data_IF_936328969344
#
_entry.id   IF_936328969344
#
_cell.length_a   1.000
_cell.length_b   1.000
_cell.length_c   1.000
_cell.angle_alpha   90.00
_cell.angle_beta   90.00
_cell.angle_gamma   90.00
#
_symmetry.space_group_name_H-M   'P 1'
#
loop_
_entity.id
_entity.type
_entity.pdbx_description
1 polymer ?
#
# COMPACT_ATOMS: atom_id res chain seq x y z
N UNK A 1 38.80 -27.62 104.92
CA UNK A 1 37.67 -27.23 104.50
C UNK A 1 38.86 -26.34 103.07
N UNK A 2 38.85 -26.85 101.93
CA UNK A 2 38.90 -25.87 100.39
C UNK A 2 40.43 -25.36 99.98
N UNK A 3 40.95 -25.83 99.21
CA UNK A 3 41.16 -25.65 97.93
C UNK A 3 42.05 -24.22 97.47
N UNK A 4 42.60 -23.95 96.90
CA UNK A 4 43.64 -24.69 95.47
C UNK A 4 45.02 -24.68 95.52
N UNK A 5 45.92 -25.75 95.12
CA UNK A 5 47.47 -25.47 94.75
C UNK A 5 46.59 -25.63 93.16
N UNK A 6 47.09 -25.44 91.87
CA UNK A 6 47.56 -25.38 90.49
C UNK A 6 47.47 -24.54 89.40
N UNK A 7 48.13 -25.05 88.73
CA UNK A 7 47.82 -24.09 87.53
C UNK A 7 48.39 -22.73 87.14
N UNK A 8 49.73 -22.89 86.96
CA UNK A 8 50.73 -22.64 85.72
C UNK A 8 49.77 -22.87 84.72
N UNK A 9 49.91 -22.16 83.76
CA UNK A 9 49.32 -22.40 81.90
C UNK A 9 48.39 -21.62 81.89
N UNK A 10 48.50 -20.33 81.43
CA UNK A 10 47.13 -19.48 80.87
C UNK A 10 48.29 -18.31 80.28
N UNK A 11 48.40 -18.12 78.63
CA UNK A 11 48.16 -16.23 77.90
C UNK A 11 49.48 -16.08 77.57
N UNK A 12 50.58 -16.75 77.08
CA UNK A 12 51.64 -16.55 76.08
C UNK A 12 50.99 -16.53 74.73
N UNK A 13 50.28 -15.06 74.59
CA UNK A 13 50.06 -14.80 72.45
C UNK A 13 49.37 -13.37 72.96
N UNK A 14 49.74 -12.85 72.70
CA UNK A 14 49.46 -11.16 71.73
C UNK A 14 50.60 -10.65 71.16
N UNK A 15 51.64 -10.76 70.78
CA UNK A 15 52.43 -9.91 69.67
C UNK A 15 51.43 -10.20 68.49
N UNK A 16 51.11 -9.29 68.20
CA UNK A 16 50.16 -8.70 66.98
C UNK A 16 51.62 -7.98 65.93
N UNK A 17 51.99 -9.40 65.44
CA UNK A 17 53.37 -9.09 64.17
C UNK A 17 52.49 -8.72 63.19
N UNK A 18 51.69 -8.14 62.54
CA UNK A 18 51.33 -6.91 61.43
C UNK A 18 52.70 -7.93 60.25
N UNK A 19 51.91 -8.97 59.60
CA UNK A 19 52.72 -9.72 58.01
C UNK A 19 52.33 -7.96 57.34
N UNK A 20 53.59 -7.15 57.09
CA UNK A 20 53.90 -7.12 56.02
C UNK A 20 53.53 -7.54 54.75
N UNK A 21 53.09 -7.65 53.86
CA UNK A 21 52.63 -8.54 52.53
C UNK A 21 54.51 -8.78 52.14
N UNK A 22 54.66 -9.46 51.62
CA UNK A 22 55.74 -9.72 50.83
C UNK A 22 56.24 -8.95 49.45
N UNK A 23 56.61 -8.29 48.73
CA UNK A 23 57.44 -7.61 47.54
C UNK A 23 56.79 -8.58 46.70
N UNK A 24 57.09 -9.72 46.47
CA UNK A 24 56.25 -10.76 45.94
C UNK A 24 54.95 -10.76 45.67
N UNK A 25 54.00 -10.62 46.54
CA UNK A 25 52.48 -10.84 46.91
C UNK A 25 51.98 -9.14 46.00
N UNK A 26 52.56 -8.21 46.48
CA UNK A 26 52.33 -7.23 45.80
C UNK A 26 52.76 -6.62 44.42
N UNK A 27 53.96 -7.18 44.08
CA UNK A 27 54.81 -7.89 42.21
C UNK A 27 53.34 -8.18 41.56
N UNK A 28 53.16 -9.98 42.14
CA UNK A 28 51.71 -10.38 41.78
C UNK A 28 50.23 -10.04 41.62
N UNK A 29 49.99 -9.38 42.74
CA UNK A 29 48.97 -8.47 42.17
C UNK A 29 48.44 -7.31 41.45
N UNK A 30 50.12 -6.62 41.28
CA UNK A 30 50.23 -5.34 40.25
C UNK A 30 50.21 -6.23 38.68
N UNK A 31 50.84 -7.51 38.75
CA UNK A 31 50.74 -7.80 37.63
C UNK A 31 49.05 -8.80 36.88
N UNK A 32 48.56 -9.35 38.43
CA UNK A 32 47.06 -9.47 37.98
C UNK A 32 46.15 -8.37 37.77
N UNK A 33 46.11 -7.05 38.24
CA UNK A 33 45.60 -6.05 38.25
C UNK A 33 45.78 -4.93 36.79
N UNK A 34 47.18 -5.07 36.28
CA UNK A 34 47.50 -4.91 34.69
C UNK A 34 46.73 -6.11 33.77
N UNK A 35 46.37 -7.08 34.21
CA UNK A 35 45.72 -8.04 33.43
C UNK A 35 44.79 -7.97 33.03
N UNK A 36 43.64 -7.33 34.40
CA UNK A 36 42.20 -7.13 34.61
C UNK A 36 41.72 -5.78 33.64
N UNK A 37 42.81 -4.92 33.70
CA UNK A 37 43.06 -3.31 33.08
C UNK A 37 43.19 -3.71 31.34
N UNK A 38 44.09 -4.45 30.87
CA UNK A 38 43.77 -5.00 29.66
C UNK A 38 42.96 -5.43 28.81
N UNK A 39 42.51 -6.70 29.93
CA UNK A 39 41.00 -7.24 29.44
C UNK A 39 40.06 -6.18 29.48
N UNK A 40 39.89 -5.45 30.70
CA UNK A 40 38.83 -4.29 30.09
C UNK A 40 39.28 -3.30 29.47
N UNK A 41 40.25 -2.66 28.85
CA UNK A 41 40.17 -1.46 27.87
C UNK A 41 40.10 -2.66 26.83
N UNK A 42 39.80 -3.76 26.29
CA UNK A 42 39.96 -4.73 25.32
C UNK A 42 38.71 -4.88 25.01
N UNK A 43 37.34 -5.09 26.00
CA UNK A 43 36.38 -5.15 26.34
C UNK A 43 35.60 -3.84 25.87
N UNK A 44 36.00 -2.86 26.26
CA UNK A 44 35.95 -1.39 25.94
C UNK A 44 36.27 -0.79 24.35
N UNK A 45 36.58 -1.47 24.03
CA UNK A 45 37.33 -1.02 22.55
C UNK A 45 36.20 -1.86 21.54
N UNK A 46 36.50 -2.93 21.86
CA UNK A 46 35.07 -3.84 21.36
C UNK A 46 33.79 -3.45 21.00
N UNK A 47 33.22 -2.92 22.73
CA UNK A 47 32.15 -2.30 22.80
C UNK A 47 31.71 -1.61 21.78
N UNK A 48 32.59 -0.23 22.02
CA UNK A 48 32.97 0.89 20.98
C UNK A 48 32.39 0.51 19.35
N UNK A 49 33.11 -0.75 18.92
CA UNK A 49 33.15 -1.42 17.74
C UNK A 49 32.00 -1.84 17.22
N UNK A 50 31.58 -2.52 17.92
CA UNK A 50 29.87 -3.67 18.27
C UNK A 50 29.02 -2.73 17.66
N UNK A 51 29.08 -1.36 19.01
CA UNK A 51 28.11 0.17 18.83
C UNK A 51 27.98 0.59 17.42
N UNK A 52 29.17 1.09 16.60
CA UNK A 52 29.44 1.43 15.49
C UNK A 52 28.79 1.16 14.38
N UNK A 53 28.91 -0.41 14.24
CA UNK A 53 28.45 -1.24 13.45
C UNK A 53 26.79 -1.46 13.49
N UNK A 54 26.50 -1.69 14.56
CA UNK A 54 24.67 -1.37 15.46
C UNK A 54 24.63 -0.23 14.85
N UNK A 55 24.96 1.19 15.41
CA UNK A 55 24.75 2.28 14.38
C UNK A 55 24.51 2.42 13.46
N UNK A 56 25.65 2.11 12.60
CA UNK A 56 25.46 1.89 10.47
C UNK A 56 24.40 1.24 10.27
N UNK A 57 24.26 -0.34 11.05
CA UNK A 57 23.14 -1.14 10.61
C UNK A 57 21.60 -0.46 11.11
N UNK A 58 21.32 0.45 11.87
CA UNK A 58 20.22 0.90 12.20
C UNK A 58 20.05 2.64 10.86
N UNK A 59 20.91 3.36 10.81
CA UNK A 59 20.97 3.67 9.80
C UNK A 59 20.36 3.56 8.72
N UNK A 60 21.06 2.26 7.94
CA UNK A 60 20.56 1.57 6.87
C UNK A 60 19.08 0.84 7.13
N UNK A 61 18.49 0.48 8.06
CA UNK A 61 17.39 0.09 8.54
C UNK A 61 16.21 1.09 8.10
N UNK A 62 16.75 2.43 8.99
CA UNK A 62 16.08 3.57 8.55
C UNK A 62 15.56 3.95 7.50
N UNK A 63 16.89 3.89 7.10
CA UNK A 63 16.77 4.28 5.16
C UNK A 63 15.88 3.44 3.95
N UNK A 64 15.68 1.71 4.73
CA UNK A 64 15.41 0.61 3.93
C UNK A 64 13.94 1.33 4.64
N UNK A 65 13.22 1.66 5.59
CA UNK A 65 12.17 1.67 6.10
C UNK A 65 11.52 3.17 5.03
N UNK A 66 12.39 4.37 5.23
CA UNK A 66 11.47 5.55 4.38
C UNK A 66 11.88 5.29 2.83
N UNK A 67 12.65 4.20 2.50
CA UNK A 67 12.76 3.93 0.63
C UNK A 67 10.73 2.99 0.50
N UNK A 68 10.62 2.12 1.74
CA UNK A 68 9.24 1.09 1.95
C UNK A 68 8.16 2.33 2.18
N UNK A 69 8.21 3.19 2.80
CA UNK A 69 7.27 4.28 2.98
C UNK A 69 6.98 5.24 1.57
N UNK A 70 7.80 5.77 0.98
CA UNK A 70 7.76 6.12 0.11
C UNK A 70 7.12 5.23 -0.88
N UNK A 71 7.69 4.54 -1.43
CA UNK A 71 6.70 3.46 -2.62
C UNK A 71 5.51 3.59 -1.86
N UNK A 72 4.84 3.26 -0.65
CA UNK A 72 3.73 3.00 -0.19
C UNK A 72 3.26 4.38 -0.75
N UNK A 73 3.51 5.19 -0.12
CA UNK A 73 2.95 6.55 -1.31
C UNK A 73 3.01 6.59 -2.62
N UNK A 74 4.00 6.02 -3.23
CA UNK A 74 3.96 6.15 -4.51
C UNK A 74 2.82 5.67 -4.85
N UNK A 75 2.68 4.19 -4.69
CA UNK A 75 1.88 3.21 -5.09
C UNK A 75 0.13 3.74 -4.67
N UNK A 76 0.10 4.40 -3.42
CA UNK A 76 -1.32 4.91 -3.29
C UNK A 76 -1.76 5.84 -4.33
N UNK A 77 -0.89 7.01 -4.74
CA UNK A 77 -1.29 7.82 -5.52
C UNK A 77 -1.24 7.36 -7.11
N UNK A 78 -0.77 6.37 -7.34
CA UNK A 78 -1.23 5.72 -8.96
C UNK A 78 -2.56 5.25 -8.71
N UNK A 79 -2.64 4.53 -7.66
CA UNK A 79 -4.62 3.63 -7.37
C UNK A 79 -5.10 5.02 -7.55
N UNK A 80 -4.83 6.04 -7.13
CA UNK A 80 -6.05 7.03 -6.56
C UNK A 80 -5.93 7.74 -8.42
N UNK A 81 -4.89 7.66 -8.96
CA UNK A 81 -5.09 8.01 -10.22
C UNK A 81 -5.83 6.77 -11.27
N UNK A 82 -5.62 5.74 -11.11
CA UNK A 82 -6.38 4.31 -11.77
C UNK A 82 -7.52 4.59 -11.12
N UNK A 83 -8.02 4.75 -9.87
CA UNK A 83 -9.43 5.31 -9.32
C UNK A 83 -10.30 6.43 -10.44
N UNK A 84 -9.56 7.88 -10.53
CA UNK A 84 -9.98 8.39 -11.47
C UNK A 84 -10.30 7.93 -12.79
N UNK A 85 -9.32 7.18 -13.20
CA UNK A 85 -9.28 6.78 -14.97
C UNK A 85 -10.33 6.18 -15.15
N UNK A 86 -10.80 4.95 -13.68
CA UNK A 86 -11.88 3.89 -13.85
C UNK A 86 -13.61 5.08 -13.43
N UNK A 87 -13.57 5.93 -12.99
CA UNK A 87 -14.54 6.79 -12.99
C UNK A 87 -14.78 7.59 -13.88
N UNK A 88 -13.68 7.62 -15.13
CA UNK A 88 -14.23 8.78 -16.14
C UNK A 88 -14.47 7.47 -17.14
N UNK A 89 -14.01 6.48 -17.30
CA UNK A 89 -14.80 5.33 -18.07
C UNK A 89 -15.82 4.74 -17.36
N UNK A 90 -16.62 4.60 -16.23
CA UNK A 90 -17.48 4.22 -15.91
C UNK A 90 -18.82 5.13 -16.62
N UNK A 91 -18.11 6.29 -16.35
CA UNK A 91 -19.53 7.53 -17.00
C UNK A 91 -19.45 7.27 -18.20
N UNK A 92 -18.47 7.15 -19.16
CA UNK A 92 -18.70 6.84 -20.76
C UNK A 92 -19.28 5.80 -21.26
N UNK A 93 -19.47 4.79 -20.15
CA UNK A 93 -20.10 3.01 -20.08
C UNK A 93 -21.17 3.69 -20.03
N UNK A 94 -21.79 3.71 -19.08
CA UNK A 94 -23.19 4.56 -18.92
C UNK A 94 -23.96 5.82 -20.25
N UNK A 95 -23.20 6.23 -20.64
CA UNK A 95 -23.55 7.11 -21.35
C UNK A 95 -24.00 6.67 -22.36
N UNK A 96 -22.79 5.75 -22.86
CA UNK A 96 -23.06 4.77 -23.97
C UNK A 96 -24.19 3.76 -23.98
N UNK A 97 -24.41 3.25 -22.84
CA UNK A 97 -25.55 2.58 -22.75
C UNK A 97 -26.38 3.28 -22.88
N UNK A 98 -27.19 4.07 -22.13
CA UNK A 98 -28.31 5.27 -23.00
C UNK A 98 -28.28 5.38 -24.02
N UNK A 99 -27.41 5.32 -24.21
CA UNK A 99 -27.46 5.91 -25.95
C UNK A 99 -27.86 5.35 -26.79
N UNK A 100 -27.33 3.83 -26.34
CA UNK A 100 -27.30 2.64 -27.23
C UNK A 100 -29.02 2.24 -27.11
N UNK A 101 -29.08 2.45 -25.98
CA UNK A 101 -31.12 1.79 -25.40
C UNK A 101 -31.87 2.80 -26.35
N UNK A 102 -31.70 4.48 -26.29
CA UNK A 102 -32.60 5.19 -27.21
C UNK A 102 -32.50 4.55 -28.59
N UNK A 103 -31.05 4.61 -29.44
CA UNK A 103 -31.00 4.02 -30.65
C UNK A 103 -31.76 3.08 -30.87
N UNK A 104 -31.87 1.81 -29.73
CA UNK A 104 -32.84 0.06 -30.38
C UNK A 104 -34.10 0.57 -29.72
N UNK A 105 -34.37 2.05 -29.32
CA UNK A 105 -35.83 2.06 -28.85
C UNK A 105 -36.37 2.82 -29.75
N UNK A 106 -36.24 3.53 -30.52
CA UNK A 106 -36.34 4.92 -31.66
C UNK A 106 -35.93 3.68 -33.24
N UNK A 107 -34.95 2.32 -33.01
CA UNK A 107 -35.34 1.66 -34.17
C UNK A 107 -36.40 0.89 -33.96
N UNK A 108 -36.68 0.07 -32.99
CA UNK A 108 -37.67 -0.49 -33.23
C UNK A 108 -39.18 -0.04 -33.21
N UNK A 109 -39.44 1.07 -32.55
CA UNK A 109 -40.33 1.89 -32.84
C UNK A 109 -40.66 2.27 -34.25
N UNK A 110 -39.28 2.30 -34.91
CA UNK A 110 -39.98 3.24 -36.67
C UNK A 110 -39.67 1.63 -37.59
N UNK A 111 -39.12 0.54 -36.88
CA UNK A 111 -39.84 -0.78 -37.93
C UNK A 111 -41.18 -0.96 -37.24
N UNK A 112 -41.68 -1.30 -36.00
CA UNK A 112 -43.44 -1.59 -35.78
C UNK A 112 -43.91 -0.59 -36.78
N UNK A 113 -43.63 0.73 -36.44
CA UNK A 113 -44.58 1.76 -37.32
C UNK A 113 -44.70 1.19 -39.05
N UNK A 114 -43.61 0.93 -39.31
CA UNK A 114 -43.35 0.69 -40.83
C UNK A 114 -44.16 -0.55 -41.46
N UNK A 115 -44.04 -1.82 -40.11
CA UNK A 115 -44.76 -2.75 -40.44
C UNK A 115 -46.23 -2.43 -40.16
N UNK A 116 -47.06 -1.91 -39.62
CA UNK A 116 -48.19 -1.65 -39.21
C UNK A 116 -48.91 -1.01 -40.69
N UNK A 117 -47.88 0.12 -40.85
CA UNK A 117 -48.12 0.64 -42.36
C UNK A 117 -48.75 -0.34 -43.83
N UNK A 118 -47.68 -0.98 -43.63
CA UNK A 118 -47.29 -2.18 -44.31
C UNK A 118 -48.59 -3.13 -44.16
N UNK A 119 -50.03 -3.36 -44.96
CA UNK A 119 -51.12 -4.08 -44.90
C UNK A 119 -50.93 -5.74 -45.53
N UNK A 120 -49.78 -6.10 -46.30
CA UNK A 120 -49.32 -6.62 -47.42
C UNK A 120 -47.62 -7.46 -46.80
N UNK A 121 -47.32 -7.29 -45.70
CA UNK A 121 -45.91 -7.62 -45.43
C UNK A 121 -45.01 -7.27 -46.86
N UNK A 122 -45.25 -7.29 -47.80
CA UNK A 122 -44.07 -7.47 -49.48
C UNK A 122 -43.91 -5.99 -49.79
N UNK A 123 -42.82 -5.87 -49.79
CA UNK A 123 -42.38 -4.20 -50.78
C UNK A 123 -43.47 -3.80 -51.70
N UNK A 124 -43.25 -5.13 -53.02
CA UNK A 124 -44.09 -4.64 -54.04
C UNK A 124 -45.72 -5.04 -54.20
N UNK A 125 -45.91 -5.54 -53.06
CA UNK A 125 -47.07 -5.49 -52.66
C UNK A 125 -48.20 -3.90 -52.31
N UNK A 126 -47.04 -3.49 -51.42
CA UNK A 126 -47.76 -2.01 -50.67
C UNK A 126 -47.29 -1.32 -51.95
N UNK A 127 -46.12 -0.81 -52.74
CA UNK A 127 -46.29 -0.45 -53.97
C UNK A 127 -47.92 -0.52 -54.96
N UNK A 128 -47.82 -1.50 -55.04
CA UNK A 128 -48.61 -1.56 -56.33
C UNK A 128 -50.70 -1.65 -55.62
N UNK A 129 -50.60 -1.67 -54.06
CA UNK A 129 -51.69 -1.58 -53.81
C UNK A 129 -52.02 -0.09 -53.94
N UNK A 130 -51.46 0.93 -54.88
CA UNK A 130 -51.75 1.99 -54.78
C UNK A 130 -52.89 2.70 -55.77
N UNK A 131 -53.51 3.35 -54.89
CA UNK A 131 -54.93 4.07 -56.14
C UNK A 131 -54.65 4.93 -57.16
N UNK A 132 -53.40 5.21 -57.14
CA UNK A 132 -52.45 6.23 -58.38
C UNK A 132 -51.30 6.03 -58.32
N UNK A 133 -50.64 6.39 -59.47
CA UNK A 133 -49.29 6.45 -59.72
C UNK A 133 -48.06 7.20 -58.93
N UNK A 134 -49.00 8.44 -58.64
CA UNK A 134 -48.62 9.23 -57.53
C UNK A 134 -48.33 8.84 -56.21
N UNK A 135 -49.56 8.10 -55.73
CA UNK A 135 -49.03 7.46 -54.72
C UNK A 135 -48.30 6.21 -54.55
N UNK A 136 -48.01 5.40 -55.81
CA UNK A 136 -47.06 4.80 -55.73
C UNK A 136 -45.60 5.15 -55.83
N UNK A 137 -45.47 5.89 -56.67
CA UNK A 137 -43.94 6.77 -56.37
C UNK A 137 -43.99 7.37 -54.88
N UNK A 138 -44.91 7.97 -54.24
CA UNK A 138 -44.44 8.50 -52.82
C UNK A 138 -44.21 7.27 -52.16
N UNK A 139 -44.81 6.06 -52.17
CA UNK A 139 -43.91 4.82 -51.35
C UNK A 139 -43.26 4.34 -51.44
N UNK A 140 -42.85 4.27 -53.35
CA UNK A 140 -41.54 4.41 -53.84
C UNK A 140 -40.24 4.89 -52.54
N UNK A 141 -40.38 6.05 -52.86
CA UNK A 141 -39.65 7.33 -52.45
C UNK A 141 -39.31 6.80 -50.97
N UNK A 142 -40.28 7.01 -49.85
CA UNK A 142 -40.45 6.39 -48.33
C UNK A 142 -39.58 5.42 -48.42
N UNK A 143 -40.00 3.87 -48.94
CA UNK A 143 -38.98 2.88 -48.71
C UNK A 143 -37.68 3.24 -49.24
N UNK A 144 -37.24 3.67 -50.36
CA UNK A 144 -36.01 4.17 -50.46
C UNK A 144 -35.27 5.22 -49.12
N UNK A 145 -35.78 6.26 -48.70
CA UNK A 145 -34.97 6.78 -47.74
C UNK A 145 -35.32 5.94 -46.25
N UNK A 146 -36.34 4.92 -46.32
CA UNK A 146 -36.31 4.46 -44.75
C UNK A 146 -35.04 3.30 -44.80
N UNK A 147 -34.77 2.60 -45.91
CA UNK A 147 -33.62 1.56 -46.37
C UNK A 147 -32.32 2.25 -45.49
N UNK A 148 -32.27 3.45 -46.92
CA UNK A 148 -31.06 4.87 -46.08
C UNK A 148 -30.94 4.91 -44.92
N UNK A 149 -32.29 5.23 -44.18
CA UNK A 149 -32.17 5.37 -42.88
C UNK A 149 -32.07 4.27 -41.76
N UNK A 150 -32.28 2.86 -42.13
CA UNK A 150 -32.10 1.73 -41.40
C UNK A 150 -31.04 1.48 -41.52
N UNK A 151 -29.92 1.52 -42.87
CA UNK A 151 -28.88 1.16 -42.74
C UNK A 151 -27.78 2.25 -41.95
N UNK A 152 -28.32 2.94 -41.97
CA UNK A 152 -27.32 4.33 -41.08
C UNK A 152 -27.51 4.02 -39.27
N UNK A 153 -28.97 3.91 -39.06
CA UNK A 153 -29.06 3.52 -37.81
C UNK A 153 -28.47 1.92 -37.07
N UNK A 154 -28.40 1.38 -38.06
CA UNK A 154 -27.84 -0.36 -38.03
C UNK A 154 -26.06 0.12 -37.61
N UNK A 155 -25.96 0.66 -38.82
CA UNK A 155 -24.14 1.31 -38.52
C UNK A 155 -23.82 2.09 -36.95
N UNK A 156 -24.65 2.90 -36.71
CA UNK A 156 -24.30 3.87 -35.49
C UNK A 156 -24.94 2.94 -34.50
N UNK A 157 -25.66 1.74 -34.25
CA UNK A 157 -25.71 0.88 -33.15
C UNK A 157 -24.61 0.38 -33.21
N UNK A 158 -24.31 -0.32 -34.35
CA UNK A 158 -22.79 -1.25 -34.04
C UNK A 158 -21.76 -0.23 -33.79
N UNK A 159 -21.31 0.84 -34.22
CA UNK A 159 -20.19 1.52 -33.90
C UNK A 159 -20.64 1.75 -32.56
N UNK A 160 -21.69 2.14 -31.42
CA UNK A 160 -21.71 2.28 -30.14
C UNK A 160 -21.42 1.04 -29.10
N UNK A 161 -22.01 -0.24 -29.85
CA UNK A 161 -21.88 -1.68 -29.55
C UNK A 161 -19.91 -1.78 -29.52
N UNK A 162 -19.54 -1.73 -30.62
CA UNK A 162 -18.08 -1.88 -30.72
C UNK A 162 -17.06 -0.73 -29.40
N UNK A 163 -17.53 0.35 -29.32
CA UNK A 163 -17.36 1.19 -28.24
C UNK A 163 -17.10 1.01 -27.07
N UNK A 164 -18.67 0.52 -26.80
CA UNK A 164 -18.31 -0.55 -25.22
C UNK A 164 -17.84 -1.65 -24.71
N UNK A 165 -17.95 -2.40 -26.15
CA UNK A 165 -16.75 -3.48 -26.00
C UNK A 165 -15.34 -2.70 -25.55
N UNK A 166 -14.85 -2.00 -26.32
CA UNK A 166 -13.07 -1.07 -26.25
C UNK A 166 -13.54 -0.65 -24.48
N UNK A 167 -14.37 0.04 -24.30
CA UNK A 167 -14.56 0.68 -22.63
C UNK A 167 -14.75 0.00 -21.92
N UNK A 168 -15.41 -1.51 -21.69
CA UNK A 168 -15.18 -2.30 -20.88
C UNK A 168 -14.09 -3.03 -20.43
N UNK A 169 -13.14 -3.95 -21.87
CA UNK A 169 -11.99 -4.25 -21.91
C UNK A 169 -11.32 -3.31 -21.33
N UNK A 170 -11.21 -2.02 -21.48
CA UNK A 170 -10.04 -0.90 -20.72
C UNK A 170 -10.40 -0.90 -19.26
N UNK A 171 -11.70 -0.73 -19.38
CA UNK A 171 -11.92 -1.26 -17.43
C UNK A 171 -11.54 -2.10 -17.00
N UNK A 172 -11.62 -3.28 -17.43
CA UNK A 172 -11.11 -4.79 -16.74
C UNK A 172 -9.86 -4.32 -16.66
N UNK A 173 -8.75 -3.97 -17.57
CA UNK A 173 -7.16 -3.71 -18.00
C UNK A 173 -7.15 -2.51 -16.54
N UNK A 174 -7.91 -1.77 -16.39
CA UNK A 174 -7.31 -0.89 -15.36
C UNK A 174 -7.83 -1.34 -14.17
N UNK A 175 -8.91 -2.03 -13.62
CA UNK A 175 -8.85 -3.00 -12.76
C UNK A 175 -7.96 -4.16 -12.48
N UNK A 176 -7.57 -4.80 -13.39
CA UNK A 176 -6.64 -5.71 -12.73
C UNK A 176 -5.27 -4.99 -12.44
N UNK A 177 -4.78 -3.51 -13.38
CA UNK A 177 -3.98 -2.72 -12.65
C UNK A 177 -3.56 -2.38 -11.24
N UNK A 178 -4.95 -1.77 -11.03
CA UNK A 178 -5.70 -1.36 -9.75
C UNK A 178 -5.12 -2.83 -8.61
N UNK A 179 -5.61 -3.89 -9.11
CA UNK A 179 -5.26 -5.36 -8.33
C UNK A 179 -3.69 -5.20 -7.86
N UNK A 180 -2.93 -5.36 -8.86
CA UNK A 180 -1.14 -5.65 -8.54
C UNK A 180 -0.95 -4.63 -7.96
N UNK A 181 -1.39 -3.33 -7.89
CA UNK A 181 -0.45 -1.75 -6.73
C UNK A 181 -1.41 -2.91 -5.52
N UNK A 182 -2.11 -2.93 -5.53
CA UNK A 182 -2.74 -3.31 -4.03
C UNK A 182 -1.84 -4.30 -3.35
N UNK A 183 -1.92 -5.49 -4.22
CA UNK A 183 -0.72 -6.43 -3.72
C UNK A 183 0.28 -6.23 -2.96
N UNK A 184 0.82 -5.01 -4.56
CA UNK A 184 2.32 -5.01 -4.01
C UNK A 184 2.30 -4.18 -2.69
N UNK A 185 1.28 -3.01 -2.62
CA UNK A 185 1.26 -2.38 -1.32
C UNK A 185 1.22 -3.31 0.25
N UNK A 186 0.33 -4.52 -0.23
CA UNK A 186 0.58 -5.24 1.07
C UNK A 186 2.13 -6.33 1.28
N UNK A 187 2.34 -6.61 -0.37
CA UNK A 187 4.01 -7.39 0.21
C UNK A 187 4.71 -6.12 0.73
N UNK A 188 4.84 -4.76 0.48
CA UNK A 188 5.46 -3.93 0.64
C UNK A 188 5.38 -3.72 2.23
N UNK A 189 3.77 -3.37 2.94
CA UNK A 189 3.95 -3.15 4.29
C UNK A 189 4.10 -4.55 5.15
N UNK A 190 3.71 -5.61 4.27
CA UNK A 190 4.96 -7.04 5.41
C UNK A 190 6.45 -7.04 5.44
N UNK A 191 6.68 -6.09 4.25
CA UNK A 191 8.22 -6.10 4.70
C UNK A 191 8.71 -4.79 5.34
N UNK A 192 7.90 -3.88 5.34
CA UNK A 192 8.34 -2.84 6.09
C UNK A 192 7.68 -3.08 7.56
N UNK A 193 7.07 -3.80 7.92
CA UNK A 193 7.23 -4.48 9.30
C UNK A 193 8.17 -5.21 9.70
N UNK A 194 8.83 -6.40 8.87
CA UNK A 194 9.50 -7.01 9.70
C UNK A 194 11.33 -5.72 9.28
N UNK A 195 10.97 -4.74 8.85
CA UNK A 195 12.35 -3.83 9.11
C UNK A 195 12.12 -3.24 10.53
N UNK A 196 10.57 -3.06 10.70
CA UNK A 196 10.44 -2.07 11.99
C UNK A 196 10.90 -3.72 13.36
N UNK A 197 10.32 -4.63 13.02
CA UNK A 197 11.06 -5.51 14.23
C UNK A 197 12.60 -5.85 14.19
N UNK A 198 13.12 -5.71 12.98
CA UNK A 198 14.25 -5.47 12.82
C UNK A 198 14.99 -4.48 14.00
N UNK A 199 14.28 -3.01 13.36
CA UNK A 199 15.26 -2.16 13.89
C UNK A 199 14.73 -1.76 15.68
N UNK A 200 13.74 -2.10 15.85
CA UNK A 200 13.47 -2.43 17.89
C UNK A 200 14.18 -3.66 18.24
N UNK A 201 14.50 -4.39 17.48
CA UNK A 201 15.67 -5.61 17.95
C UNK A 201 17.43 -4.62 18.29
N UNK A 202 17.52 -4.26 17.02
CA UNK A 202 19.05 -3.33 17.05
C UNK A 202 19.06 -2.45 17.93
N UNK A 203 17.81 -1.57 18.01
CA UNK A 203 17.62 -0.36 19.43
C UNK A 203 17.90 -1.27 20.78
N UNK A 204 17.19 -1.94 20.75
CA UNK A 204 16.78 -3.01 22.25
C UNK A 204 18.72 -3.08 22.79
N UNK A 205 19.46 -4.25 21.68
CA UNK A 205 20.42 -4.19 21.72
C UNK A 205 21.44 -3.30 21.94
N UNK A 206 21.17 -1.99 21.13
CA UNK A 206 21.57 -0.73 21.75
C UNK A 206 21.74 0.00 23.14
N UNK A 207 20.37 -0.29 23.85
CA UNK A 207 20.11 0.51 24.85
C UNK A 207 20.26 -0.70 26.03
N UNK A 208 21.01 -1.76 25.70
CA UNK A 208 21.71 -2.70 27.14
C UNK A 208 23.42 -2.50 26.64
N UNK A 209 23.11 -2.02 25.25
CA UNK A 209 25.10 -1.42 25.38
C UNK A 209 25.42 -0.24 26.24
N UNK A 210 24.52 0.89 26.25
CA UNK A 210 25.41 1.92 26.92
C UNK A 210 24.48 3.34 27.16
N UNK A 211 24.93 4.14 28.21
CA UNK A 211 24.36 5.63 28.69
C UNK A 211 24.62 6.35 27.36
N UNK A 212 26.10 7.28 26.79
CA UNK A 212 26.03 7.84 26.04
C UNK A 212 24.98 7.20 24.81
N UNK A 213 25.08 6.09 24.11
CA UNK A 213 24.09 5.66 23.45
C UNK A 213 22.64 6.13 23.88
N UNK A 214 22.03 6.10 24.71
CA UNK A 214 20.45 6.10 24.70
C UNK A 214 20.34 8.03 24.16
N UNK A 215 21.16 8.92 23.94
CA UNK A 215 21.14 10.33 23.37
C UNK A 215 21.01 9.95 21.52
N UNK A 216 22.34 9.45 21.38
CA UNK A 216 21.95 9.15 19.70
C UNK A 216 21.19 7.97 19.16
N UNK A 217 20.83 7.41 20.28
CA UNK A 217 19.56 6.38 19.98
C UNK A 217 18.21 7.05 19.79
N UNK A 218 17.82 7.61 20.69
CA UNK A 218 16.76 8.67 20.94
C UNK A 218 16.46 9.23 19.60
N UNK A 219 17.51 9.93 19.29
CA UNK A 219 17.53 11.57 17.95
C UNK A 219 17.31 10.52 16.90
N UNK A 220 17.79 9.04 16.47
CA UNK A 220 17.69 8.34 15.50
C UNK A 220 16.19 7.80 15.50
N UNK A 221 15.63 7.39 16.75
CA UNK A 221 14.26 6.33 16.99
C UNK A 221 13.07 7.93 16.34
N UNK A 222 13.87 9.40 16.82
CA UNK A 222 12.96 10.49 16.78
C UNK A 222 12.58 10.89 15.01
N UNK A 223 14.05 11.10 14.07
CA UNK A 223 13.96 10.60 13.08
C UNK A 223 12.77 9.71 12.46
N UNK A 224 13.05 8.71 12.65
CA UNK A 224 12.63 7.37 12.33
C UNK A 224 10.93 7.61 12.71
N UNK A 225 10.51 8.07 13.68
CA UNK A 225 8.99 8.46 14.47
C UNK A 225 8.50 9.31 13.20
N UNK A 226 9.10 10.47 13.05
CA UNK A 226 8.73 10.99 12.09
C UNK A 226 8.56 11.06 10.62
N UNK A 227 8.95 9.95 10.20
CA UNK A 227 8.69 9.40 8.58
C UNK A 227 7.72 8.72 8.61
N UNK A 228 7.57 7.90 10.05
CA UNK A 228 6.30 7.00 10.01
C UNK A 228 4.89 8.12 10.18
N UNK A 229 5.10 8.81 10.86
CA UNK A 229 3.60 10.04 11.01
C UNK A 229 3.48 10.52 9.92
N UNK A 230 4.51 11.20 8.72
CA UNK A 230 4.18 11.42 7.55
C UNK A 230 3.90 10.82 6.62
N UNK A 231 4.03 9.38 6.59
CA UNK A 231 3.53 8.27 6.04
C UNK A 231 2.15 8.25 5.75
N UNK A 232 1.69 7.86 7.42
CA UNK A 232 0.50 7.65 8.19
C UNK A 232 -0.55 8.41 7.34
N UNK A 233 -0.29 10.07 7.70
CA UNK A 233 -1.11 10.92 6.77
C UNK A 233 -1.32 11.11 6.04
N UNK A 234 -0.42 10.99 4.76
CA UNK A 234 -0.05 10.78 3.50
C UNK A 234 -1.41 9.53 2.83
N UNK A 235 -0.96 8.29 3.51
CA UNK A 235 -1.85 7.35 3.38
C UNK A 235 -3.66 7.03 3.71
N UNK A 236 -3.85 7.82 4.91
CA UNK A 236 -5.36 8.34 5.26
C UNK A 236 -5.74 9.68 4.25
N UNK A 237 -5.04 10.17 3.99
CA UNK A 237 -5.54 11.38 2.58
C UNK A 237 -5.99 10.57 1.55
N UNK A 238 -5.00 10.14 0.98
CA UNK A 238 -5.24 9.14 -0.06
C UNK A 238 -6.74 8.02 -0.10
N UNK A 239 -6.75 7.49 1.23
CA UNK A 239 -8.01 6.86 1.55
C UNK A 239 -9.35 7.51 1.54
N UNK A 240 -8.98 8.36 2.68
CA UNK A 240 -10.29 9.78 2.20
C UNK A 240 -10.05 10.32 1.01
N UNK A 241 -10.04 10.44 0.30
CA UNK A 241 -10.24 10.67 -1.47
C UNK A 241 -11.08 9.52 -2.21
N UNK A 242 -10.33 8.31 -1.59
CA UNK A 242 -10.80 7.05 -2.05
C UNK A 242 -12.51 6.61 -2.02
N UNK A 243 -12.24 6.81 -1.02
CA UNK A 243 -13.58 6.77 0.12
C UNK A 243 -14.54 7.60 -0.22
N UNK A 244 -14.14 8.97 -0.08
CA UNK A 244 -14.98 9.82 -0.64
C UNK A 244 -15.79 9.58 -2.38
N UNK A 245 -14.84 9.18 -2.99
CA UNK A 245 -15.20 9.02 -4.43
C UNK A 245 -15.54 7.56 -4.79
N UNK A 246 -15.66 6.90 -3.90
CA UNK A 246 -16.55 5.45 -3.95
C UNK A 246 -17.72 5.57 -3.55
N UNK A 247 -18.27 6.13 -2.47
CA UNK A 247 -19.59 7.31 -2.02
C UNK A 247 -20.50 8.09 -3.06
N UNK A 248 -19.77 8.81 -3.61
CA UNK A 248 -20.21 9.10 -5.31
C UNK A 248 -20.77 8.60 -5.66
N UNK A 249 -19.55 7.79 -5.75
CA UNK A 249 -20.40 6.61 -7.04
C UNK A 249 -21.46 5.24 -6.63
N UNK A 250 -21.60 5.48 -5.71
CA UNK A 250 -22.19 4.36 -4.94
C UNK A 250 -23.84 5.33 -4.44
N UNK A 251 -23.88 6.87 -4.64
CA UNK A 251 -25.13 7.50 -4.20
C UNK A 251 -25.59 7.29 -5.59
N UNK A 252 -24.69 7.89 -7.04
CA UNK A 252 -24.86 7.74 -8.24
C UNK A 252 -25.69 6.44 -8.40
N UNK A 253 -25.76 5.17 -8.21
CA UNK A 253 -25.76 3.87 -8.59
C UNK A 253 -27.50 3.73 -7.80
N UNK A 254 -27.37 4.57 -6.31
CA UNK A 254 -29.03 4.00 -5.97
C UNK A 254 -30.04 5.81 -6.41
N UNK A 255 -29.33 6.59 -7.19
CA UNK A 255 -30.52 7.07 -8.19
C UNK A 255 -30.39 7.10 -9.49
N UNK A 256 -30.05 6.28 -9.92
CA UNK A 256 -30.57 5.12 -11.21
C UNK A 256 -31.59 4.46 -11.01
#
# INVERSE_FOLDING_TARGET
MKKIICCLLIGAFLCSVAQTPSVKDIERQKQSKQKEITETSKKLDQNKSNTRRSLRALDRIAADIKGYQEQIVSLNKQIADINLKISVVNREIARNDSLLAKLRDNYLTAIKKMRSHRNSGNRLMFIFSSESFHQAYRRMRYLKEFSRWREHQTEEIRKIIARLEEEKHQLEMLNEEKRKAVDTINSTKLSLEKKRMEQARVVASLKEEGAELQQVLAEKEAEARALDEQLERLIAEQERIAAERAREEAERRKAE
#
